data_IF_794313964841
#
_entry.id   IF_794313964841
#
_cell.length_a   1.000
_cell.length_b   1.000
_cell.length_c   1.000
_cell.angle_alpha   90.00
_cell.angle_beta   90.00
_cell.angle_gamma   90.00
#
_symmetry.space_group_name_H-M   'P 1'
#
loop_
_entity.id
_entity.type
_entity.pdbx_description
1 polymer ?
#
# COMPACT_ATOMS: atom_id res chain seq x y z
N UNK A 1 -29.96 -52.75 73.76
CA UNK A 1 -30.44 -52.65 72.05
C UNK A 1 -29.67 -51.44 72.09
N UNK A 2 -28.61 -51.48 70.98
CA UNK A 2 -27.74 -50.72 70.78
C UNK A 2 -28.77 -50.46 69.43
N UNK A 3 -28.71 -49.28 68.99
CA UNK A 3 -29.08 -48.68 67.42
C UNK A 3 -28.66 -47.61 67.39
N UNK A 4 -27.37 -47.79 65.75
CA UNK A 4 -26.58 -46.94 65.44
C UNK A 4 -26.97 -45.82 64.57
N UNK A 5 -27.34 -44.04 65.13
CA UNK A 5 -27.22 -43.23 64.52
C UNK A 5 -26.59 -43.50 63.20
N UNK A 6 -26.80 -43.50 62.05
CA UNK A 6 -26.36 -43.15 60.82
C UNK A 6 -26.26 -41.99 60.46
N UNK A 7 -25.07 -41.62 60.30
CA UNK A 7 -24.73 -40.44 59.24
C UNK A 7 -25.39 -39.70 58.20
N UNK A 8 -26.34 -39.04 58.92
CA UNK A 8 -26.81 -37.59 57.89
C UNK A 8 -25.93 -36.71 57.77
N UNK A 9 -24.80 -36.11 58.57
CA UNK A 9 -23.49 -34.96 58.79
C UNK A 9 -22.80 -35.71 57.08
N UNK A 10 -22.71 -36.96 57.25
CA UNK A 10 -21.62 -37.40 55.82
C UNK A 10 -22.22 -37.11 54.70
N UNK A 11 -23.77 -37.32 54.26
CA UNK A 11 -24.32 -37.44 53.23
C UNK A 11 -24.72 -35.83 52.89
N UNK A 12 -25.09 -35.10 53.59
CA UNK A 12 -24.96 -33.81 53.21
C UNK A 12 -23.76 -33.09 52.65
N UNK A 13 -22.37 -33.73 53.18
CA UNK A 13 -21.36 -33.06 53.53
C UNK A 13 -20.78 -33.31 51.71
N UNK A 14 -21.12 -34.48 51.45
CA UNK A 14 -20.69 -35.53 50.42
C UNK A 14 -21.74 -34.56 49.01
N UNK A 15 -22.94 -34.35 49.49
CA UNK A 15 -23.83 -33.65 48.01
C UNK A 15 -23.40 -32.37 48.03
N UNK A 16 -22.58 -31.61 48.87
CA UNK A 16 -22.25 -30.16 49.35
C UNK A 16 -21.16 -30.08 48.42
N UNK A 17 -20.40 -31.32 48.50
CA UNK A 17 -19.04 -31.18 47.44
C UNK A 17 -19.10 -31.73 46.19
N UNK A 18 -20.01 -32.27 45.71
CA UNK A 18 -20.34 -33.12 44.34
C UNK A 18 -21.17 -30.98 43.78
N UNK A 19 -21.88 -31.22 44.63
CA UNK A 19 -22.52 -29.79 44.24
C UNK A 19 -21.81 -28.28 43.48
N UNK A 20 -20.77 -28.30 44.40
CA UNK A 20 -19.50 -27.43 43.90
C UNK A 20 -18.45 -28.20 42.87
N UNK A 21 -18.21 -28.51 42.50
CA UNK A 21 -17.82 -29.92 41.55
C UNK A 21 -18.60 -29.47 40.32
N UNK A 22 -19.88 -29.20 39.89
CA UNK A 22 -20.76 -28.87 38.95
C UNK A 22 -20.49 -27.83 38.85
N UNK A 23 -20.52 -26.77 39.38
CA UNK A 23 -20.41 -25.29 38.95
C UNK A 23 -18.98 -24.92 39.12
N UNK A 24 -17.63 -25.87 39.08
CA UNK A 24 -16.75 -25.19 39.05
C UNK A 24 -16.55 -25.53 37.36
N UNK A 25 -16.52 -27.06 37.13
CA UNK A 25 -16.49 -27.41 35.78
C UNK A 25 -17.85 -26.54 34.53
N UNK A 26 -18.89 -25.87 35.20
CA UNK A 26 -19.64 -24.85 34.19
C UNK A 26 -19.02 -23.51 33.87
N UNK A 27 -18.27 -23.07 34.96
CA UNK A 27 -17.30 -21.90 35.26
C UNK A 27 -16.39 -21.96 34.14
N UNK A 28 -15.33 -23.00 34.32
CA UNK A 28 -14.51 -23.49 33.22
C UNK A 28 -14.41 -23.36 31.84
N UNK A 29 -15.75 -24.01 31.49
CA UNK A 29 -16.41 -24.17 30.24
C UNK A 29 -16.61 -22.73 29.97
N UNK A 30 -17.27 -21.87 30.50
CA UNK A 30 -17.66 -21.08 30.00
C UNK A 30 -16.42 -19.91 30.28
N UNK A 31 -15.46 -19.96 31.15
CA UNK A 31 -14.12 -19.02 30.78
C UNK A 31 -13.19 -19.44 29.92
N UNK A 32 -13.59 -20.66 29.38
CA UNK A 32 -12.96 -21.36 28.33
C UNK A 32 -13.53 -20.93 26.85
N UNK A 33 -14.61 -20.75 26.83
CA UNK A 33 -15.59 -20.27 25.88
C UNK A 33 -15.06 -18.42 25.80
N UNK A 34 -15.04 -17.45 26.71
CA UNK A 34 -14.93 -16.20 26.88
C UNK A 34 -13.73 -16.11 26.23
N UNK A 35 -12.53 -16.86 26.83
CA UNK A 35 -11.01 -16.40 26.16
C UNK A 35 -10.94 -17.02 24.84
N UNK A 36 -11.26 -17.67 24.18
CA UNK A 36 -11.46 -18.48 22.85
C UNK A 36 -11.99 -17.45 22.18
N UNK A 37 -13.59 -16.55 22.41
CA UNK A 37 -14.14 -15.58 21.78
C UNK A 37 -13.26 -14.42 21.70
N UNK A 38 -12.83 -13.94 22.90
CA UNK A 38 -11.84 -12.86 23.07
C UNK A 38 -10.67 -12.99 21.91
N UNK A 39 -9.81 -13.75 22.17
CA UNK A 39 -8.68 -14.55 21.32
C UNK A 39 -8.80 -13.99 20.04
N UNK A 40 -10.09 -14.73 19.69
CA UNK A 40 -10.75 -14.79 17.85
C UNK A 40 -11.03 -13.75 17.61
N UNK A 41 -11.41 -13.09 18.34
CA UNK A 41 -11.84 -11.58 17.64
C UNK A 41 -10.99 -10.38 17.67
N UNK A 42 -9.56 -10.75 18.54
CA UNK A 42 -8.56 -9.81 18.50
C UNK A 42 -7.98 -9.78 17.16
N UNK A 43 -7.16 -11.56 16.70
CA UNK A 43 -6.63 -12.02 15.78
C UNK A 43 -7.56 -11.39 14.74
N UNK A 44 -8.79 -11.40 14.70
CA UNK A 44 -9.95 -11.33 13.51
C UNK A 44 -9.31 -9.43 13.33
N UNK A 45 -10.23 -8.77 14.01
CA UNK A 45 -9.68 -7.42 14.09
C UNK A 45 -8.02 -7.27 13.61
N UNK A 46 -7.25 -7.72 13.76
CA UNK A 46 -5.64 -7.25 13.44
C UNK A 46 -5.55 -7.82 11.78
N UNK A 47 -5.91 -9.24 11.44
CA UNK A 47 -6.23 -9.68 10.00
C UNK A 47 -6.36 -8.35 8.71
N UNK A 48 -8.48 -7.96 9.59
CA UNK A 48 -8.70 -6.89 8.67
C UNK A 48 -7.95 -5.79 9.10
N UNK A 49 -7.52 -4.90 9.97
CA UNK A 49 -6.39 -3.95 9.57
C UNK A 49 -5.50 -3.93 8.75
N UNK A 50 -4.70 -5.06 9.11
CA UNK A 50 -3.69 -5.63 8.56
C UNK A 50 -4.18 -5.26 6.28
N UNK A 51 -5.02 -6.23 6.50
CA UNK A 51 -6.04 -5.58 5.06
C UNK A 51 -6.33 -4.64 4.01
N UNK A 52 -6.69 -3.82 5.09
CA UNK A 52 -6.87 -2.04 4.41
C UNK A 52 -5.90 -1.21 4.65
N UNK A 53 -4.66 -1.86 5.06
CA UNK A 53 -3.08 -1.57 5.08
C UNK A 53 -2.58 -1.89 3.84
N UNK A 54 -3.22 -3.11 3.18
CA UNK A 54 -2.36 -3.57 2.11
C UNK A 54 -3.26 -2.75 1.11
N UNK A 55 -4.74 -3.31 1.19
CA UNK A 55 -5.38 -2.43 -0.05
C UNK A 55 -5.26 -0.74 -0.49
N UNK A 56 -4.69 -0.47 0.75
CA UNK A 56 -4.64 1.33 0.88
C UNK A 56 -3.09 1.56 0.17
N UNK A 57 -2.07 0.94 0.35
CA UNK A 57 -0.85 0.72 0.01
C UNK A 57 -1.06 0.01 -1.37
N UNK A 58 -1.67 -0.99 -2.27
CA UNK A 58 -2.01 -1.23 -3.25
C UNK A 58 -2.40 0.08 -4.34
N UNK A 59 -3.71 0.80 -3.73
CA UNK A 59 -4.40 1.81 -4.34
C UNK A 59 -3.12 2.91 -4.36
N UNK A 60 -2.28 3.21 -3.73
CA UNK A 60 -1.29 4.40 -3.61
C UNK A 60 -0.40 4.03 -4.50
N UNK A 61 0.06 3.08 -4.53
CA UNK A 61 0.97 2.63 -5.62
C UNK A 61 0.57 2.06 -7.12
N UNK A 62 -0.69 1.14 -7.04
CA UNK A 62 -1.14 1.59 -8.55
C UNK A 62 -1.91 3.26 -8.93
N UNK A 63 -1.87 4.00 -7.91
CA UNK A 63 -2.51 5.58 -8.20
C UNK A 63 -1.04 6.13 -8.89
N UNK A 64 0.18 6.18 -8.49
CA UNK A 64 1.36 6.22 -8.25
C UNK A 64 2.21 6.00 -9.37
N UNK A 65 1.44 4.42 -9.76
CA UNK A 65 2.37 3.93 -11.59
C UNK A 65 1.59 4.42 -12.56
N UNK A 66 0.12 4.61 -12.46
CA UNK A 66 -0.71 4.85 -13.75
C UNK A 66 -0.59 6.43 -13.94
N UNK A 67 -0.15 7.05 -12.90
CA UNK A 67 0.53 8.44 -12.93
C UNK A 67 1.39 8.93 -13.26
N UNK A 68 2.73 7.35 -13.54
CA UNK A 68 3.85 7.45 -14.00
C UNK A 68 3.94 7.18 -15.85
N UNK A 69 3.12 6.09 -15.55
CA UNK A 69 3.10 5.46 -17.46
C UNK A 69 1.91 6.51 -18.04
N UNK A 70 1.21 7.51 -17.65
CA UNK A 70 0.63 8.35 -17.95
C UNK A 70 0.83 9.92 -17.95
N UNK A 71 2.12 10.19 -18.47
CA UNK A 71 3.00 10.86 -18.59
C UNK A 71 2.55 11.11 -20.17
N UNK A 72 1.30 12.52 -19.97
CA UNK A 72 1.02 13.68 -21.02
C UNK A 72 1.57 14.83 -21.23
N UNK A 73 3.10 14.81 -22.00
CA UNK A 73 3.17 15.77 -22.63
C UNK A 73 2.80 16.40 -23.69
N UNK A 74 2.27 17.96 -23.42
CA UNK A 74 1.39 18.92 -24.42
C UNK A 74 2.32 19.89 -24.95
N UNK A 75 2.78 20.47 -25.99
CA UNK A 75 3.27 21.21 -26.07
C UNK A 75 2.56 22.64 -26.64
N UNK A 76 2.02 23.52 -25.96
CA UNK A 76 0.84 24.49 -26.07
C UNK A 76 1.26 25.43 -26.77
N UNK A 77 2.63 25.46 -27.12
CA UNK A 77 2.78 26.90 -27.82
C UNK A 77 4.63 26.40 -28.21
N UNK A 78 4.55 26.85 -29.43
CA UNK A 78 6.42 26.93 -29.55
C UNK A 78 6.52 28.45 -30.82
N UNK A 79 7.13 29.18 -30.21
CA UNK A 79 7.27 30.61 -30.39
C UNK A 79 8.59 30.85 -31.19
N UNK A 80 9.15 30.95 -32.08
CA UNK A 80 10.39 31.46 -32.92
C UNK A 80 10.54 32.71 -33.16
N UNK A 81 11.83 33.02 -33.19
CA UNK A 81 12.53 34.43 -33.89
C UNK A 81 13.47 33.98 -34.66
N UNK A 82 14.01 34.70 -35.70
CA UNK A 82 15.33 34.59 -36.75
C UNK A 82 16.41 33.80 -35.81
N UNK A 83 16.28 33.74 -34.45
CA UNK A 83 17.99 33.01 -33.77
C UNK A 83 17.18 32.36 -32.82
N UNK A 84 16.07 32.86 -32.34
CA UNK A 84 15.42 32.04 -31.33
C UNK A 84 14.41 30.85 -31.78
N UNK A 85 15.04 29.19 -31.07
CA UNK A 85 12.99 28.97 -30.99
C UNK A 85 13.27 28.15 -29.29
N UNK A 86 11.73 28.45 -28.74
CA UNK A 86 11.31 28.93 -27.22
C UNK A 86 10.31 27.49 -27.78
N UNK A 87 10.01 26.67 -26.93
CA UNK A 87 9.27 25.40 -27.17
C UNK A 87 9.10 25.12 -25.50
N UNK A 88 7.39 25.30 -25.40
CA UNK A 88 6.95 25.98 -23.95
C UNK A 88 6.13 24.34 -24.41
N UNK A 89 6.89 23.70 -22.90
CA UNK A 89 5.94 22.38 -22.82
C UNK A 89 5.69 22.03 -21.07
N UNK A 90 4.19 21.63 -21.17
CA UNK A 90 3.51 21.23 -20.42
C UNK A 90 3.25 20.15 -19.80
N UNK A 91 3.56 19.46 -19.16
CA UNK A 91 3.87 18.31 -17.73
C UNK A 91 2.97 18.11 -17.01
N UNK A 92 1.33 17.52 -17.39
CA UNK A 92 0.01 17.52 -16.61
C UNK A 92 0.43 16.44 -15.37
N UNK A 93 1.38 15.42 -15.54
CA UNK A 93 1.97 14.26 -14.39
C UNK A 93 2.48 14.63 -13.23
N UNK A 94 2.81 14.00 -12.45
CA UNK A 94 3.28 14.16 -10.99
C UNK A 94 4.75 14.41 -10.74
N UNK A 95 5.22 13.57 -12.28
CA UNK A 95 6.70 13.37 -12.81
C UNK A 95 7.15 14.65 -12.81
N UNK A 96 8.40 15.01 -12.06
CA UNK A 96 9.69 16.33 -12.07
C UNK A 96 9.68 16.09 -13.44
N UNK A 97 9.43 17.09 -14.36
CA UNK A 97 10.79 17.07 -15.69
C UNK A 97 12.39 17.22 -15.61
N UNK A 98 12.37 16.18 -16.23
CA UNK A 98 14.12 15.49 -16.51
C UNK A 98 14.30 15.15 -18.00
N UNK A 99 14.38 16.13 -18.41
CA UNK A 99 15.03 15.96 -20.06
C UNK A 99 16.58 15.67 -19.57
N UNK A 100 16.37 14.40 -20.06
CA UNK A 100 17.98 13.35 -20.61
C UNK A 100 18.52 14.45 -21.68
N UNK A 101 18.04 14.46 -22.82
CA UNK A 101 18.17 14.14 -24.06
C UNK A 101 17.60 15.64 -24.86
N UNK A 102 17.88 16.63 -25.73
CA UNK A 102 16.88 17.10 -26.48
C UNK A 102 17.75 17.52 -27.84
N UNK A 103 17.01 16.55 -28.61
CA UNK A 103 17.81 16.26 -29.79
C UNK A 103 16.93 17.10 -30.90
N UNK A 104 17.59 17.97 -31.94
CA UNK A 104 17.08 19.02 -33.17
C UNK A 104 17.30 18.30 -34.41
N UNK A 105 16.02 18.18 -35.05
CA UNK A 105 16.67 17.64 -36.77
C UNK A 105 16.92 18.68 -37.39
N UNK A 106 17.00 18.67 -38.81
CA UNK A 106 16.89 19.58 -39.87
C UNK A 106 15.93 18.79 -41.13
N UNK A 107 15.43 19.58 -41.96
CA UNK A 107 14.38 19.04 -42.46
C UNK A 107 13.91 18.08 -42.99
N UNK A 108 15.04 16.86 -43.44
CA UNK A 108 15.62 15.50 -43.88
C UNK A 108 15.73 15.01 -43.14
N UNK A 109 15.58 15.32 -42.07
CA UNK A 109 16.06 14.15 -40.46
C UNK A 109 17.49 13.33 -40.88
N UNK A 110 17.93 13.46 -41.50
CA UNK A 110 19.57 12.98 -42.27
C UNK A 110 20.45 13.13 -41.23
N UNK A 111 20.90 14.41 -40.74
CA UNK A 111 21.36 15.19 -39.93
C UNK A 111 20.76 15.39 -38.58
N UNK A 112 21.46 15.17 -37.22
CA UNK A 112 21.09 15.69 -36.14
C UNK A 112 21.96 17.18 -35.71
N UNK A 113 21.24 18.23 -35.85
CA UNK A 113 22.04 19.39 -35.79
C UNK A 113 22.57 20.15 -34.35
N UNK A 114 21.96 19.72 -33.67
CA UNK A 114 22.68 19.82 -31.86
C UNK A 114 21.96 18.74 -31.18
N UNK A 115 22.30 18.29 -30.01
CA UNK A 115 22.05 17.58 -29.05
C UNK A 115 22.48 18.16 -27.60
N UNK A 116 21.43 18.30 -26.78
CA UNK A 116 21.51 18.78 -25.61
C UNK A 116 21.57 17.85 -24.69
N UNK A 117 22.45 17.59 -23.86
CA UNK A 117 22.74 16.50 -22.77
C UNK A 117 23.44 17.02 -21.70
N UNK A 118 22.46 16.44 -20.26
CA UNK A 118 22.51 16.88 -18.70
C UNK A 118 23.95 17.58 -18.37
N UNK A 119 25.21 17.37 -19.03
CA UNK A 119 26.93 18.00 -19.04
C UNK A 119 27.64 18.99 -20.49
N UNK A 120 26.47 18.65 -21.25
CA UNK A 120 26.67 19.09 -22.70
C UNK A 120 25.88 19.67 -23.53
N UNK A 121 26.50 20.42 -24.75
CA UNK A 121 25.50 20.51 -26.10
C UNK A 121 26.66 20.54 -27.09
N UNK A 122 26.32 19.57 -28.00
CA UNK A 122 27.08 18.99 -29.03
C UNK A 122 26.37 19.58 -30.31
N UNK A 123 27.29 20.40 -31.02
CA UNK A 123 26.64 21.17 -32.11
C UNK A 123 27.11 20.78 -33.22
N UNK A 124 26.23 19.28 -33.92
CA UNK A 124 26.81 18.97 -35.27
C UNK A 124 26.60 19.82 -36.68
N UNK A 125 27.42 21.06 -36.98
CA UNK A 125 27.09 21.80 -38.05
C UNK A 125 26.93 20.59 -39.45
N UNK A 126 25.40 20.34 -40.14
CA UNK A 126 25.87 20.03 -41.37
C UNK A 126 26.09 20.74 -42.33
N UNK A 127 27.05 20.38 -43.33
CA UNK A 127 27.79 21.37 -44.40
C UNK A 127 26.80 22.05 -45.10
N UNK A 128 26.98 23.35 -44.95
CA UNK A 128 25.92 24.31 -45.59
C UNK A 128 25.24 23.84 -46.93
N UNK A 129 24.32 23.74 -47.03
CA UNK A 129 23.76 23.54 -48.32
C UNK A 129 24.06 24.94 -49.13
N UNK A 130 24.30 24.49 -50.41
CA UNK A 130 24.26 25.08 -51.85
C UNK A 130 23.46 25.49 -52.49
#
# INVERSE_FOLDING_TARGET
MYQPRGNITLVEALLFTHRRRGVSELTGTLMTIAVTLVAGTTVFSYVRSQANLSELALSQNVGGTLNLLQERFVVPLVSYTSNTVTIYIYNNGQATNKFTQIEVYGPTRSAMDIVYDTNYATVSTPASCR
#
